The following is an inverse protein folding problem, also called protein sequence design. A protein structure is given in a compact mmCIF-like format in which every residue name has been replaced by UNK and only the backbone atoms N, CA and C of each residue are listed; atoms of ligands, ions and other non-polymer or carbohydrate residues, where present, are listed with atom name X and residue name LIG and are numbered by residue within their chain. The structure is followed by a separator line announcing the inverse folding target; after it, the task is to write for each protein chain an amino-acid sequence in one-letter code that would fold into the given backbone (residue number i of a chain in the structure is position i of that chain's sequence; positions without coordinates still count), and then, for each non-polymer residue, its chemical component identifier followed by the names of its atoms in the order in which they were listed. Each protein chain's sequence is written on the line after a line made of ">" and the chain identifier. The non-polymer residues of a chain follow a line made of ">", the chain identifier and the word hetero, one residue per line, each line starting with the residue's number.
data_IF_410636031399
#
_entry.id   IF_410636031399
#
_cell.length_a   1.000
_cell.length_b   1.000
_cell.length_c   1.000
_cell.angle_alpha   90.00
_cell.angle_beta   90.00
_cell.angle_gamma   90.00
#
_symmetry.space_group_name_H-M   'P 1'
#
loop_
_entity.id
_entity.type
_entity.pdbx_description
1 polymer ?
#
# COMPACT_ATOMS: atom_id res chain seq x y z
N UNK A 1 -51.11 43.24 -16.83
CA UNK A 1 -50.55 42.44 -15.33
C UNK A 1 -49.96 41.56 -15.96
N UNK A 2 -48.25 41.47 -15.55
CA UNK A 2 -47.26 41.39 -14.36
C UNK A 2 -47.83 40.07 -13.43
N UNK A 3 -47.04 39.21 -13.63
CA UNK A 3 -45.46 39.11 -13.15
C UNK A 3 -44.63 38.24 -13.26
N UNK A 4 -43.61 38.47 -14.03
CA UNK A 4 -42.56 37.23 -14.26
C UNK A 4 -41.63 36.97 -12.61
N UNK A 5 -42.04 35.46 -12.47
CA UNK A 5 -40.92 35.21 -11.28
C UNK A 5 -39.27 34.68 -11.69
N UNK A 6 -38.70 35.25 -11.14
CA UNK A 6 -37.01 35.59 -11.82
C UNK A 6 -36.00 34.29 -11.76
N UNK A 7 -35.88 33.99 -12.68
CA UNK A 7 -34.84 32.46 -12.70
C UNK A 7 -32.98 32.61 -11.92
N UNK A 8 -33.25 34.18 -11.18
CA UNK A 8 -31.95 34.27 -10.26
C UNK A 8 -32.02 32.92 -8.78
N UNK A 9 -32.86 32.86 -8.32
CA UNK A 9 -33.57 32.19 -7.11
C UNK A 9 -33.22 30.85 -6.94
N UNK A 10 -33.00 30.26 -8.43
CA UNK A 10 -32.51 28.55 -8.36
C UNK A 10 -30.79 28.31 -8.27
N UNK A 11 -30.29 29.39 -9.11
CA UNK A 11 -28.82 28.98 -8.83
C UNK A 11 -28.12 29.65 -7.89
N UNK A 12 -28.82 29.99 -6.32
CA UNK A 12 -28.42 30.17 -5.28
C UNK A 12 -28.14 29.31 -4.09
N UNK A 13 -29.13 27.78 -4.57
CA UNK A 13 -29.17 27.50 -3.54
C UNK A 13 -28.13 25.96 -3.87
N UNK A 14 -27.93 25.82 -5.41
CA UNK A 14 -26.84 24.59 -5.95
C UNK A 14 -25.49 25.13 -5.27
N UNK A 15 -25.71 26.21 -5.19
CA UNK A 15 -23.62 26.39 -4.72
C UNK A 15 -23.40 26.50 -3.11
N UNK A 16 -24.96 26.52 -2.64
CA UNK A 16 -24.32 26.30 -1.05
C UNK A 16 -24.40 24.95 -0.76
N UNK A 17 -24.91 23.91 -1.08
CA UNK A 17 -24.78 22.60 -1.03
C UNK A 17 -23.36 21.57 -1.62
N UNK A 18 -22.77 22.18 -2.39
CA UNK A 18 -21.59 21.65 -2.84
C UNK A 18 -20.69 21.80 -1.94
N UNK A 19 -20.18 23.46 -1.20
CA UNK A 19 -19.23 23.27 -0.23
C UNK A 19 -19.16 22.94 0.55
N UNK A 20 -20.52 22.74 1.25
CA UNK A 20 -20.70 21.19 2.25
C UNK A 20 -20.42 20.03 1.95
N UNK A 21 -20.28 19.11 0.70
CA UNK A 21 -19.84 18.18 0.33
C UNK A 21 -18.69 17.86 0.29
N UNK A 22 -17.76 19.27 0.32
CA UNK A 22 -16.09 19.48 -0.32
C UNK A 22 -15.63 19.47 1.42
N UNK A 23 -16.30 19.93 2.29
CA UNK A 23 -15.38 20.41 3.61
C UNK A 23 -15.88 18.81 3.89
N UNK A 24 -16.51 18.36 4.03
CA UNK A 24 -16.56 16.55 4.94
C UNK A 24 -15.82 15.75 3.98
N UNK A 25 -15.23 15.89 2.96
CA UNK A 25 -14.40 14.82 2.56
C UNK A 25 -12.57 15.50 2.74
N UNK A 26 -12.68 16.40 3.62
CA UNK A 26 -11.16 17.13 4.01
C UNK A 26 -10.75 16.55 5.38
N UNK A 27 -11.59 16.01 5.96
CA UNK A 27 -11.31 15.88 7.38
C UNK A 27 -11.45 13.97 8.09
N UNK A 28 -10.11 13.96 7.69
CA UNK A 28 -9.93 12.36 8.22
C UNK A 28 -8.71 13.35 9.31
N UNK A 29 -8.11 14.35 9.51
CA UNK A 29 -7.06 15.12 10.15
C UNK A 29 -8.24 15.53 11.81
N UNK A 30 -7.69 14.80 12.63
CA UNK A 30 -7.91 14.92 13.70
C UNK A 30 -8.24 16.26 14.66
N UNK A 31 -9.24 16.82 14.99
CA UNK A 31 -9.43 18.24 14.66
C UNK A 31 -8.41 18.69 16.32
N UNK A 32 -7.93 17.50 16.98
CA UNK A 32 -7.36 17.90 18.36
C UNK A 32 -5.53 18.52 18.15
N UNK A 33 -5.39 18.48 16.80
CA UNK A 33 -4.25 18.74 16.15
C UNK A 33 -4.33 20.02 16.10
N UNK A 34 -3.87 21.04 16.88
CA UNK A 34 -3.65 22.80 16.69
C UNK A 34 -2.49 22.46 15.60
N UNK A 35 -2.37 23.16 14.67
CA UNK A 35 -1.00 23.71 13.56
C UNK A 35 0.11 24.40 14.53
N UNK A 36 1.02 23.77 15.39
CA UNK A 36 1.91 24.40 15.76
C UNK A 36 2.63 25.45 15.45
N UNK A 37 2.31 26.47 15.67
CA UNK A 37 3.08 27.40 15.42
C UNK A 37 4.79 27.87 16.13
N UNK A 38 5.42 27.39 14.84
CA UNK A 38 6.91 26.87 15.29
C UNK A 38 7.56 28.53 15.12
N UNK A 39 7.92 28.72 15.91
CA UNK A 39 8.84 30.18 16.34
C UNK A 39 9.97 29.06 16.24
N UNK A 40 10.84 29.21 15.32
CA UNK A 40 12.40 28.20 15.20
C UNK A 40 13.39 28.44 16.77
N UNK A 41 13.24 27.57 16.91
CA UNK A 41 13.99 26.67 18.23
C UNK A 41 14.97 25.66 17.46
N UNK A 42 16.37 25.74 16.74
CA UNK A 42 16.80 24.76 16.80
C UNK A 42 17.17 23.84 17.67
N UNK A 43 17.12 22.33 17.56
CA UNK A 43 17.49 21.43 17.92
C UNK A 43 17.70 20.42 17.00
N UNK A 44 19.17 20.21 16.73
CA UNK A 44 19.66 19.59 15.52
C UNK A 44 19.28 17.82 15.75
N UNK A 45 18.25 17.71 15.58
CA UNK A 45 17.52 15.76 15.18
C UNK A 45 16.83 15.81 14.17
N UNK A 46 16.03 16.29 13.44
CA UNK A 46 15.18 16.81 12.32
C UNK A 46 15.90 15.96 10.90
N UNK A 47 17.29 15.71 11.04
CA UNK A 47 18.07 15.37 10.03
C UNK A 47 18.11 14.20 10.17
N UNK A 48 18.72 13.43 11.29
CA UNK A 48 18.62 11.65 10.45
C UNK A 48 18.03 11.12 10.13
N UNK A 49 16.37 11.12 10.34
CA UNK A 49 15.55 10.13 10.21
C UNK A 49 15.08 10.68 8.51
N UNK A 50 14.90 11.81 7.92
CA UNK A 50 14.09 12.53 6.85
C UNK A 50 15.28 12.55 5.76
N UNK A 51 15.12 11.66 4.51
CA UNK A 51 16.13 12.03 3.51
C UNK A 51 15.33 12.53 2.47
N UNK A 52 15.70 14.02 1.70
CA UNK A 52 15.42 14.86 1.17
C UNK A 52 15.38 13.75 -0.19
N UNK A 53 16.76 13.61 -0.81
CA UNK A 53 16.40 12.95 -1.68
C UNK A 53 15.65 11.64 -1.89
N UNK A 54 15.91 10.59 -0.75
CA UNK A 54 14.97 9.66 -0.89
C UNK A 54 13.40 9.96 -0.89
N UNK A 55 13.11 10.86 -0.56
CA UNK A 55 11.41 11.39 -0.38
C UNK A 55 11.43 11.94 -2.00
N UNK A 56 12.69 12.70 -2.73
CA UNK A 56 12.33 12.98 -4.02
C UNK A 56 11.73 12.30 -5.00
N UNK A 57 12.72 10.95 -5.00
CA UNK A 57 12.63 9.71 -5.32
C UNK A 57 11.75 8.88 -5.55
N UNK A 58 11.38 8.58 -4.52
CA UNK A 58 10.36 7.95 -4.13
C UNK A 58 8.85 8.96 -4.63
N UNK A 59 9.12 10.16 -4.49
CA UNK A 59 7.73 10.32 -5.22
C UNK A 59 7.43 10.90 -6.66
N UNK A 60 8.77 10.57 -7.48
CA UNK A 60 8.84 10.40 -8.57
C UNK A 60 8.72 9.25 -9.38
N UNK A 61 8.95 8.15 -8.49
CA UNK A 61 8.39 6.63 -8.61
C UNK A 61 7.12 6.51 -8.78
N UNK A 62 6.20 7.34 -8.40
CA UNK A 62 4.81 7.23 -8.43
C UNK A 62 4.26 7.62 -10.17
N UNK A 63 5.05 8.26 -10.76
CA UNK A 63 4.70 8.52 -12.27
C UNK A 63 5.85 7.96 -13.00
N UNK A 64 6.49 6.83 -12.69
CA UNK A 64 7.26 5.82 -13.49
C UNK A 64 5.94 4.71 -14.09
N UNK A 65 5.76 4.61 -15.59
CA UNK A 65 5.75 3.17 -15.95
C UNK A 65 5.90 2.06 -15.56
N UNK A 66 5.44 1.31 -15.22
CA UNK A 66 6.03 -0.03 -14.66
C UNK A 66 6.69 -0.89 -15.61
N UNK A 67 7.82 -1.48 -15.67
CA UNK A 67 8.48 -3.18 -16.64
C UNK A 67 7.73 -4.10 -16.26
N UNK A 68 7.16 -4.85 -17.13
CA UNK A 68 6.45 -6.06 -17.11
C UNK A 68 5.45 -6.51 -17.82
N UNK A 69 4.60 -7.62 -17.84
CA UNK A 69 3.39 -7.92 -18.60
C UNK A 69 2.29 -6.89 -18.01
N UNK A 70 1.61 -5.88 -19.13
CA UNK A 70 0.52 -4.89 -18.19
C UNK A 70 -0.89 -5.84 -17.55
N UNK A 71 -1.04 -7.40 -17.94
CA UNK A 71 -1.87 -8.26 -17.72
C UNK A 71 -1.81 -9.05 -16.55
N UNK A 72 -0.26 -8.66 -16.24
CA UNK A 72 -0.09 -9.43 -14.75
C UNK A 72 0.58 -8.38 -13.71
N UNK A 73 0.06 -7.38 -13.45
CA UNK A 73 0.89 -6.42 -11.97
C UNK A 73 1.86 -6.91 -11.00
N UNK A 74 1.50 -8.52 -10.66
CA UNK A 74 1.78 -8.88 -9.56
C UNK A 74 3.88 -9.18 -10.12
N UNK A 75 3.76 -9.07 -11.69
CA UNK A 75 5.39 -9.25 -11.90
C UNK A 75 5.28 -8.16 -12.81
N UNK A 76 5.53 -6.83 -11.85
CA UNK A 76 5.94 -5.62 -12.73
C UNK A 76 6.56 -5.13 -11.54
N UNK A 77 7.51 -4.32 -12.08
CA UNK A 77 8.71 -3.47 -11.16
C UNK A 77 8.69 -2.62 -12.01
N UNK A 78 9.25 -1.09 -10.62
CA UNK A 78 9.55 -0.21 -11.15
C UNK A 78 11.50 0.03 -11.34
N UNK A 79 11.81 0.59 -12.12
CA UNK A 79 13.35 1.02 -12.08
C UNK A 79 14.23 -0.43 -11.43
N UNK A 80 14.06 -1.50 -11.65
CA UNK A 80 14.61 -3.04 -11.23
C UNK A 80 16.29 -3.25 -11.59
N UNK A 81 16.59 -2.87 -10.54
CA UNK A 81 18.05 -3.68 -10.32
C UNK A 81 18.40 -5.00 -10.24
N UNK A 82 18.68 -6.30 -10.62
CA UNK A 82 18.34 -7.47 -10.70
C UNK A 82 19.90 -7.66 -10.47
N UNK A 83 19.93 -8.44 -9.39
CA UNK A 83 21.09 -8.89 -8.71
C UNK A 83 21.74 -10.43 -9.71
N UNK A 84 23.13 -10.98 -9.51
CA UNK A 84 23.21 -12.59 -9.75
C UNK A 84 22.09 -13.34 -8.44
N UNK A 85 21.61 -14.42 -8.53
CA UNK A 85 20.86 -15.23 -7.64
C UNK A 85 21.53 -16.76 -8.05
N UNK A 86 22.61 -17.01 -9.24
CA UNK A 86 23.10 -18.11 -9.47
C UNK A 86 23.72 -19.18 -8.40
N UNK A 87 24.56 -18.91 -7.29
CA UNK A 87 24.50 -19.44 -5.74
C UNK A 87 23.34 -20.11 -5.31
N UNK A 88 23.01 -19.38 -4.95
CA UNK A 88 21.10 -20.05 -4.68
C UNK A 88 20.10 -20.90 -5.25
N UNK A 89 20.78 -21.37 -6.78
CA UNK A 89 20.21 -22.17 -7.54
C UNK A 89 19.73 -23.59 -6.57
N UNK A 90 18.66 -24.29 -6.60
CA UNK A 90 18.34 -25.36 -5.51
C UNK A 90 17.70 -26.48 -7.06
N UNK A 91 17.76 -27.33 -6.66
CA UNK A 91 17.35 -28.52 -7.48
C UNK A 91 16.05 -29.00 -7.46
N UNK A 92 14.87 -29.34 -8.10
CA UNK A 92 13.52 -29.52 -8.10
C UNK A 92 12.54 -28.72 -7.39
N UNK A 93 11.79 -28.31 -7.70
CA UNK A 93 10.39 -27.44 -7.04
C UNK A 93 10.64 -27.94 -5.42
N UNK A 94 10.66 -26.52 -4.59
CA UNK A 94 10.10 -26.55 -3.48
C UNK A 94 8.76 -26.25 -2.59
N UNK A 95 8.82 -27.08 -1.04
CA UNK A 95 7.48 -26.40 -0.64
C UNK A 95 7.19 -24.74 0.19
N UNK A 96 6.53 -23.94 -0.12
CA UNK A 96 6.96 -22.86 0.11
C UNK A 96 5.69 -22.97 1.60
N UNK A 97 6.66 -21.99 2.58
CA UNK A 97 5.40 -22.15 4.05
C UNK A 97 5.39 -20.76 4.33
N UNK A 98 4.28 -20.01 4.38
CA UNK A 98 4.39 -18.21 4.87
C UNK A 98 3.17 -18.39 5.82
N UNK A 99 3.48 -17.39 6.92
CA UNK A 99 2.76 -17.25 8.10
C UNK A 99 2.69 -15.80 8.29
N UNK A 100 1.58 -15.29 7.81
CA UNK A 100 0.89 -14.30 7.16
C UNK A 100 0.76 -13.63 8.72
N UNK A 101 1.12 -12.18 8.91
CA UNK A 101 0.73 -11.98 9.74
C UNK A 101 -0.83 -11.38 10.57
N UNK A 102 -1.65 -10.82 9.17
CA UNK A 102 -2.77 -11.13 9.30
C UNK A 102 -3.42 -10.76 7.71
N UNK A 103 -4.91 -10.74 8.09
CA UNK A 103 -5.63 -10.40 6.49
C UNK A 103 -6.61 -8.93 6.95
N UNK A 104 -6.16 -8.34 8.00
CA UNK A 104 -7.15 -7.62 8.65
C UNK A 104 -7.20 -6.06 8.41
N UNK A 105 -6.67 -5.66 7.78
CA UNK A 105 -6.57 -4.64 6.25
C UNK A 105 -6.23 -4.57 5.32
N UNK A 106 -6.65 -3.29 4.25
CA UNK A 106 -6.66 -3.74 3.03
C UNK A 106 -5.09 -4.06 2.06
N UNK A 107 -3.92 -3.13 2.52
CA UNK A 107 -2.66 -3.28 2.64
C UNK A 107 -2.17 -4.64 2.71
N UNK A 108 -2.51 -5.68 4.08
CA UNK A 108 -2.10 -6.60 3.89
C UNK A 108 -3.15 -7.83 3.09
N UNK A 109 -4.15 -7.66 2.62
CA UNK A 109 -4.56 -8.22 1.68
C UNK A 109 -4.39 -8.14 0.33
N UNK A 110 -3.64 -6.99 -0.22
CA UNK A 110 -3.66 -6.49 -1.39
C UNK A 110 -2.03 -6.91 -1.77
N UNK A 111 -0.92 -7.11 -0.67
CA UNK A 111 -0.16 -7.92 -0.19
C UNK A 111 -0.17 -9.89 -0.55
N UNK A 112 -1.11 -10.58 0.21
CA UNK A 112 -1.73 -11.39 -0.15
C UNK A 112 -2.08 -11.87 -1.30
N UNK A 113 -2.76 -10.92 -1.70
CA UNK A 113 -3.66 -11.50 -3.36
C UNK A 113 -2.02 -11.37 -4.22
N UNK A 114 -1.60 -10.20 -4.61
CA UNK A 114 -0.07 -10.09 -5.34
C UNK A 114 0.86 -11.44 -5.08
N UNK A 115 1.13 -11.47 -3.79
CA UNK A 115 1.96 -12.85 -3.28
C UNK A 115 1.24 -13.99 -4.02
N UNK A 116 0.18 -14.48 -4.02
CA UNK A 116 -0.80 -15.49 -4.21
C UNK A 116 -0.64 -15.92 -5.86
N UNK A 117 -0.95 -14.64 -6.26
CA UNK A 117 -0.76 -14.75 -8.32
C UNK A 117 0.59 -14.86 -8.80
N UNK A 118 1.76 -14.50 -8.12
CA UNK A 118 2.70 -14.97 -8.63
C UNK A 118 3.41 -16.48 -7.56
N UNK A 119 2.71 -16.74 -6.48
CA UNK A 119 2.98 -18.37 -6.40
C UNK A 119 2.47 -19.54 -7.58
N UNK A 120 1.06 -18.79 -8.17
CA UNK A 120 0.71 -19.21 -9.06
C UNK A 120 1.35 -19.62 -10.46
N UNK A 121 2.37 -18.35 -10.40
CA UNK A 121 3.52 -18.55 -12.00
C UNK A 121 4.41 -19.37 -11.68
N UNK A 122 5.18 -19.38 -10.28
CA UNK A 122 6.66 -20.08 -9.78
C UNK A 122 5.63 -21.74 -9.62
N UNK A 123 4.31 -21.92 -9.45
CA UNK A 123 3.66 -22.97 -9.46
C UNK A 123 4.29 -23.97 -10.85
N UNK A 124 3.44 -22.73 -11.78
CA UNK A 124 3.48 -23.40 -12.99
C UNK A 124 4.78 -24.02 -13.52
N UNK A 125 5.71 -22.84 -13.10
CA UNK A 125 7.04 -23.14 -13.80
C UNK A 125 8.10 -24.12 -12.99
N UNK A 126 7.33 -24.71 -12.32
CA UNK A 126 8.03 -25.94 -11.66
C UNK A 126 8.83 -25.43 -10.06
N UNK A 127 8.86 -24.39 -10.28
CA UNK A 127 9.58 -23.73 -9.27
C UNK A 127 8.96 -24.38 -7.48
N UNK A 128 8.22 -24.06 -7.31
CA UNK A 128 7.55 -24.30 -6.14
C UNK A 128 6.29 -25.55 -6.65
N UNK A 129 6.38 -26.89 -5.34
CA UNK A 129 5.31 -27.90 -5.47
C UNK A 129 4.02 -27.48 -4.45
N UNK A 130 4.15 -27.01 -3.64
CA UNK A 130 3.15 -26.96 -2.94
C UNK A 130 3.46 -25.59 -1.97
N UNK A 131 1.80 -24.98 -1.68
CA UNK A 131 1.91 -23.87 -0.27
C UNK A 131 1.31 -23.53 0.39
N UNK A 132 1.74 -23.69 1.53
CA UNK A 132 1.29 -23.82 2.72
C UNK A 132 0.83 -22.51 3.59
N UNK A 133 -0.19 -21.88 3.96
CA UNK A 133 -0.26 -20.50 4.52
C UNK A 133 -1.35 -20.89 5.62
N UNK A 134 -0.85 -19.82 6.65
CA UNK A 134 -1.16 -19.36 7.97
C UNK A 134 -1.27 -17.99 8.43
N UNK A 135 -2.47 -17.96 8.90
CA UNK A 135 -2.93 -16.17 9.34
C UNK A 135 -3.12 -16.02 11.13
N UNK A 136 -2.15 -15.38 11.31
CA UNK A 136 -1.83 -15.44 12.70
C UNK A 136 -2.85 -14.13 13.19
N UNK A 137 -3.73 -13.53 12.11
CA UNK A 137 -4.92 -12.15 12.98
C UNK A 137 -4.57 -11.54 13.63
N UNK A 138 -2.91 -11.19 13.44
CA UNK A 138 -2.42 -9.77 14.42
C UNK A 138 -2.18 -10.27 15.77
N UNK A 139 -1.73 -11.16 15.84
CA UNK A 139 -1.53 -12.13 16.96
C UNK A 139 -0.41 -12.70 17.27
N UNK A 140 0.94 -12.13 17.84
CA UNK A 140 2.09 -12.34 17.33
C UNK A 140 2.73 -13.47 18.10
N UNK A 141 1.96 -14.29 19.40
CA UNK A 141 2.13 -15.61 20.36
C UNK A 141 1.84 -17.10 18.49
N UNK A 142 0.61 -16.85 18.12
CA UNK A 142 0.04 -17.25 17.24
C UNK A 142 1.13 -17.48 15.88
N UNK A 143 1.30 -16.13 15.56
CA UNK A 143 2.71 -16.12 14.38
C UNK A 143 3.81 -16.69 14.86
N UNK A 144 4.21 -16.65 15.76
CA UNK A 144 5.56 -17.72 16.60
C UNK A 144 5.04 -19.16 16.52
N UNK A 145 3.96 -19.58 16.67
CA UNK A 145 3.50 -20.98 16.77
C UNK A 145 3.58 -21.45 15.30
N UNK A 146 3.02 -20.80 14.21
CA UNK A 146 2.98 -21.16 13.09
C UNK A 146 4.50 -21.26 12.39
N UNK A 147 5.25 -19.94 12.67
CA UNK A 147 6.68 -20.68 12.43
C UNK A 147 7.06 -21.90 12.79
N UNK A 148 7.13 -22.24 14.22
CA UNK A 148 7.70 -23.31 14.92
C UNK A 148 6.78 -24.71 14.02
N UNK A 149 5.69 -24.82 14.02
CA UNK A 149 5.13 -25.64 12.68
C UNK A 149 5.34 -25.78 11.94
N UNK A 150 5.79 -24.84 11.03
CA UNK A 150 6.50 -24.92 9.95
C UNK A 150 8.02 -25.60 9.61
N UNK A 151 8.78 -25.67 11.20
CA UNK A 151 10.30 -25.64 10.87
C UNK A 151 10.60 -27.30 11.88
N UNK A 152 8.86 -27.57 12.56
CA UNK A 152 9.44 -29.02 13.37
C UNK A 152 9.09 -30.16 12.16
#
# INVERSE_FOLDING_TARGET
>A
MRTGLKPVLRTAVALVGASALIALAGCTTDPTVEPGGGEGGGEDSSEEWFDQKLYDRQFEERDVVPEGPEDKPYLQMINPEMGDTSEFKSEGGKKMCFANASISNPWRQTGWITMNEQLKDLKKNGVITEMETRDAQDNDDTQIADIDYFIS
#
